data_IF_948228278646
#
_entry.id   IF_948228278646
#
_cell.length_a   1.000
_cell.length_b   1.000
_cell.length_c   1.000
_cell.angle_alpha   90.00
_cell.angle_beta   90.00
_cell.angle_gamma   90.00
#
_symmetry.space_group_name_H-M   'P 1'
#
loop_
_entity.id
_entity.type
_entity.pdbx_description
1 polymer ?
#
# COMPACT_ATOMS: atom_id res chain seq x y z
N UNK A 1 1.11 12.43 8.38
CA UNK A 1 1.30 11.12 8.91
C UNK A 1 2.72 10.81 9.71
N UNK A 2 2.81 10.22 10.43
CA UNK A 2 4.46 9.76 11.19
C UNK A 2 4.99 9.86 10.09
N UNK A 3 6.23 10.69 10.65
CA UNK A 3 7.65 9.96 9.61
C UNK A 3 7.96 8.57 9.33
N UNK A 4 8.69 7.80 10.57
CA UNK A 4 9.43 6.57 10.58
C UNK A 4 7.51 5.62 10.01
N UNK A 5 6.44 6.19 10.20
CA UNK A 5 5.74 5.26 9.38
C UNK A 5 5.46 5.49 7.60
N UNK A 6 5.93 6.71 7.52
CA UNK A 6 6.17 7.73 5.96
C UNK A 6 7.55 6.51 5.24
N UNK A 7 8.68 6.65 5.95
CA UNK A 7 9.62 5.86 5.50
C UNK A 7 9.40 4.63 5.42
N UNK A 8 8.47 3.56 6.23
CA UNK A 8 8.48 2.23 5.86
C UNK A 8 7.58 1.92 4.48
N UNK A 9 6.91 2.91 4.62
CA UNK A 9 5.62 2.87 3.39
C UNK A 9 6.38 3.01 2.00
N UNK A 10 7.37 4.13 2.21
CA UNK A 10 8.13 4.61 0.71
C UNK A 10 8.93 3.51 0.42
N UNK A 11 9.40 2.97 1.50
CA UNK A 11 9.98 1.50 0.85
C UNK A 11 9.51 0.26 0.64
N UNK A 12 8.13 0.26 0.88
CA UNK A 12 7.53 -1.08 0.78
C UNK A 12 6.67 -0.42 -0.72
N UNK A 13 6.75 0.64 -1.45
CA UNK A 13 6.23 1.02 -2.41
C UNK A 13 7.90 0.35 -3.62
N UNK A 14 9.10 0.87 -2.64
CA UNK A 14 10.12 0.59 -4.33
C UNK A 14 10.56 -0.66 -3.74
N UNK A 15 9.99 -1.43 -2.98
CA UNK A 15 10.03 -3.09 -2.80
C UNK A 15 8.99 -3.13 -4.07
N UNK A 16 7.97 -3.29 -4.21
CA UNK A 16 6.69 -3.29 -4.73
C UNK A 16 6.87 -3.29 -6.38
N UNK A 17 7.67 -1.90 -6.33
CA UNK A 17 8.19 -1.52 -8.08
C UNK A 17 9.08 -2.87 -9.00
N UNK A 18 10.24 -3.23 -7.65
CA UNK A 18 10.94 -4.61 -8.47
C UNK A 18 10.63 -5.45 -8.41
N UNK A 19 9.27 -6.01 -7.41
CA UNK A 19 8.83 -7.84 -7.09
C UNK A 19 7.77 -7.41 -8.05
N UNK A 20 7.96 -8.51 -9.08
CA UNK A 20 6.93 -8.62 -10.37
C UNK A 20 6.32 -10.39 -10.26
N UNK A 21 7.18 -10.81 -9.57
CA UNK A 21 7.02 -12.43 -10.02
C UNK A 21 5.63 -12.86 -9.73
N UNK A 22 5.32 -12.61 -7.93
CA UNK A 22 4.04 -12.99 -7.45
C UNK A 22 2.69 -12.38 -7.93
N UNK A 23 2.80 -11.06 -8.06
CA UNK A 23 1.75 -9.81 -8.46
C UNK A 23 1.47 -10.50 -10.05
N UNK A 24 2.48 -10.80 -11.27
CA UNK A 24 2.00 -11.30 -12.41
C UNK A 24 1.19 -12.50 -12.45
N UNK A 25 1.84 -13.86 -11.55
CA UNK A 25 0.98 -14.52 -11.43
C UNK A 25 -0.38 -14.50 -11.39
N UNK A 26 -0.81 -13.78 -9.91
CA UNK A 26 -2.30 -13.86 -9.78
C UNK A 26 -2.72 -12.92 -11.06
N UNK A 27 -1.94 -11.88 -11.53
CA UNK A 27 -2.93 -11.30 -12.56
C UNK A 27 -2.88 -12.52 -13.41
N UNK A 28 -2.56 -13.14 -14.02
CA UNK A 28 -2.51 -14.09 -15.25
C UNK A 28 -3.97 -15.26 -14.54
N UNK A 29 -3.88 -15.38 -13.52
CA UNK A 29 -4.77 -16.88 -13.10
C UNK A 29 -6.05 -15.80 -13.37
N UNK A 30 -6.26 -14.61 -13.00
CA UNK A 30 -7.64 -13.29 -13.24
C UNK A 30 -7.78 -12.69 -13.98
N UNK A 31 -7.65 -13.45 -15.22
CA UNK A 31 -7.64 -12.67 -16.40
C UNK A 31 -8.91 -12.42 -16.69
N UNK A 32 -9.97 -12.27 -16.08
CA UNK A 32 -11.15 -11.48 -16.13
C UNK A 32 -11.60 -10.09 -15.76
N UNK A 33 -10.30 -9.62 -14.97
CA UNK A 33 -9.88 -8.31 -14.45
C UNK A 33 -8.92 -7.29 -14.96
N UNK A 34 -9.20 -6.41 -15.42
CA UNK A 34 -8.31 -5.07 -15.81
C UNK A 34 -6.59 -5.43 -15.24
N UNK A 35 -5.62 -5.35 -15.95
CA UNK A 35 -4.63 -5.89 -15.29
C UNK A 35 -3.61 -4.67 -14.48
N UNK A 36 -4.06 -3.60 -14.99
CA UNK A 36 -3.87 -2.27 -14.09
C UNK A 36 -4.37 -2.05 -13.04
N UNK A 37 -5.55 -1.87 -12.83
CA UNK A 37 -6.53 -1.92 -11.97
C UNK A 37 -6.20 -2.92 -10.75
N UNK A 38 -6.58 -3.93 -11.18
CA UNK A 38 -6.35 -5.39 -10.51
C UNK A 38 -4.92 -4.87 -9.58
N UNK A 39 -3.98 -4.78 -10.26
CA UNK A 39 -2.42 -4.79 -9.91
C UNK A 39 -2.86 -3.50 -8.61
N UNK A 40 -3.05 -2.34 -9.17
CA UNK A 40 -2.85 -0.97 -8.40
C UNK A 40 -3.87 -1.58 -7.06
N UNK A 41 -4.90 -1.97 -6.92
CA UNK A 41 -5.94 -2.63 -5.67
C UNK A 41 -4.73 -4.01 -4.99
N UNK A 42 -4.65 -4.40 -5.46
CA UNK A 42 -3.54 -5.54 -4.85
C UNK A 42 -2.38 -4.79 -3.71
N UNK A 43 -2.14 -3.58 -4.58
CA UNK A 43 -0.69 -2.96 -3.67
C UNK A 43 -1.22 -1.84 -2.86
N UNK A 44 -2.45 -1.40 -3.49
CA UNK A 44 -3.56 -0.61 -2.15
C UNK A 44 -3.48 -1.20 -1.18
N UNK A 45 -4.19 -2.44 -1.11
CA UNK A 45 -4.29 -3.57 0.04
C UNK A 45 -3.31 -4.08 0.71
N UNK A 46 -2.05 -4.07 0.52
CA UNK A 46 -0.63 -4.76 1.05
C UNK A 46 -0.45 -3.22 1.87
N UNK A 47 -0.44 -1.89 0.69
CA UNK A 47 -0.09 -0.66 1.68
C UNK A 47 -0.93 -0.40 2.75
N UNK A 48 -1.96 -0.62 2.87
CA UNK A 48 -3.30 -0.27 3.74
C UNK A 48 -3.19 -1.18 5.25
N UNK A 49 -2.42 -2.48 4.88
CA UNK A 49 -2.52 -3.44 5.93
C UNK A 49 -1.11 -2.96 6.74
N UNK A 50 0.15 -2.80 5.52
CA UNK A 50 1.24 -2.12 6.32
C UNK A 50 1.16 -1.15 7.53
N UNK A 51 0.44 0.06 6.62
CA UNK A 51 0.12 1.17 7.56
C UNK A 51 -0.72 1.00 9.04
N UNK A 52 -1.64 0.26 9.00
CA UNK A 52 -2.17 -0.19 10.00
C UNK A 52 -1.23 -0.70 11.31
N UNK A 53 -0.64 -1.81 10.58
CA UNK A 53 -0.37 -2.48 11.54
C UNK A 53 1.07 -1.77 11.93
N UNK A 54 2.02 -0.84 11.45
CA UNK A 54 3.00 -0.10 11.16
C UNK A 54 2.99 0.68 12.05
N UNK A 55 1.47 1.58 12.41
CA UNK A 55 0.76 2.64 13.02
C UNK A 55 0.49 1.78 14.52
N UNK A 56 -0.07 0.61 14.46
CA UNK A 56 -0.30 0.19 15.70
C UNK A 56 1.24 -0.32 16.65
N UNK A 57 2.30 -0.57 15.77
CA UNK A 57 3.29 -0.99 16.50
C UNK A 57 3.92 0.26 16.55
N UNK A 58 4.52 1.46 15.92
CA UNK A 58 5.12 2.05 16.59
C UNK A 58 4.32 3.25 17.74
N UNK A 59 2.92 3.58 17.51
CA UNK A 59 2.33 4.68 18.04
C UNK A 59 1.58 3.91 19.17
N UNK A 60 1.25 2.35 19.45
CA UNK A 60 0.93 1.53 20.19
C UNK A 60 -0.88 1.98 19.76
N UNK A 61 -1.38 2.28 18.96
CA UNK A 61 -2.91 2.35 18.94
C UNK A 61 -3.20 3.02 16.88
N UNK A 62 -4.31 2.14 16.74
CA UNK A 62 -4.97 2.71 15.61
C UNK A 62 -4.88 4.21 14.83
N UNK A 63 -4.62 4.01 13.41
CA UNK A 63 -5.51 5.29 12.89
C UNK A 63 -6.43 6.18 13.21
N UNK A 64 -6.33 7.05 13.52
CA UNK A 64 -6.93 8.33 13.42
C UNK A 64 -7.95 8.59 12.10
N UNK A 65 -8.97 9.28 11.90
CA UNK A 65 -9.60 9.28 10.93
C UNK A 65 -9.17 10.04 10.06
N UNK A 66 -8.23 11.10 10.58
CA UNK A 66 -7.69 11.83 9.93
C UNK A 66 -6.33 11.96 9.34
N UNK A 67 -5.34 11.19 10.27
CA UNK A 67 -4.34 9.78 9.45
C UNK A 67 -4.40 9.17 8.47
N UNK A 68 -5.70 8.68 8.49
CA UNK A 68 -5.94 7.46 7.42
C UNK A 68 -6.97 8.36 6.55
N UNK A 69 -7.09 9.92 6.30
CA UNK A 69 -7.46 10.50 5.22
C UNK A 69 -5.61 11.13 4.63
N UNK A 70 -4.74 11.33 5.62
CA UNK A 70 -3.44 11.60 5.17
C UNK A 70 -2.65 10.48 4.33
N UNK A 71 -3.32 9.05 4.86
CA UNK A 71 -2.44 7.87 3.68
C UNK A 71 -3.24 7.76 2.67
N UNK A 72 -4.35 8.31 2.57
CA UNK A 72 -5.51 8.24 1.42
C UNK A 72 -4.55 9.01 0.74
N UNK A 73 -4.17 10.44 0.91
CA UNK A 73 -4.18 11.14 -0.07
C UNK A 73 -2.12 10.79 -0.02
N UNK A 74 -1.25 10.42 0.48
CA UNK A 74 -0.61 9.87 0.39
C UNK A 74 -0.28 8.56 -0.77
N UNK A 75 -1.45 7.89 -1.18
CA UNK A 75 -1.07 6.63 -1.88
C UNK A 75 -1.78 7.43 -2.95
N UNK A 76 -2.50 8.22 -3.27
CA UNK A 76 -2.85 9.31 -4.23
C UNK A 76 -1.76 9.80 -5.12
N UNK A 77 -0.74 9.97 -4.64
CA UNK A 77 0.53 11.02 -5.08
C UNK A 77 1.29 9.91 -5.72
N UNK A 78 0.96 8.65 -5.43
CA UNK A 78 1.88 7.54 -6.03
C UNK A 78 1.79 6.87 -6.80
N UNK A 79 0.18 6.56 -6.88
CA UNK A 79 -0.88 5.75 -7.68
C UNK A 79 -1.49 6.40 -8.89
N UNK A 80 -1.03 7.50 -8.94
CA UNK A 80 -1.89 8.52 -9.63
C UNK A 80 -1.18 9.28 -10.75
#
# INVERSE_FOLDING_TARGET
MDERIMKILEKKIDEMKTENNNTKEIIDKFSNFDPVSFSSGISIGRLSNSFYYQHRRILKRDPTDNEFTEFLEFLKKEFV
#
